data_IF_163187422681
#
_entry.id   IF_163187422681
#
_cell.length_a   1.000
_cell.length_b   1.000
_cell.length_c   1.000
_cell.angle_alpha   90.00
_cell.angle_beta   90.00
_cell.angle_gamma   90.00
#
_symmetry.space_group_name_H-M   'P 1'
#
loop_
_entity.id
_entity.type
_entity.pdbx_description
1 polymer ?
#
# COMPACT_ATOMS: atom_id res chain seq x y z
N UNK A 1 19.04 2.96 -8.85
CA UNK A 1 18.43 4.00 -7.92
C UNK A 1 18.95 3.40 -6.14
N UNK A 2 18.99 4.47 -5.17
CA UNK A 2 19.34 4.38 -3.89
C UNK A 2 17.98 3.50 -3.94
N UNK A 3 18.60 2.72 -2.84
CA UNK A 3 17.12 1.34 -1.94
C UNK A 3 16.21 1.91 -1.61
N UNK A 4 16.35 3.48 -0.99
CA UNK A 4 15.22 4.65 -0.27
C UNK A 4 14.31 4.22 -1.47
N UNK A 5 14.89 5.06 -2.50
CA UNK A 5 13.62 5.54 -3.81
C UNK A 5 12.90 3.85 -4.33
N UNK A 6 13.66 3.33 -4.08
CA UNK A 6 12.50 1.77 -4.47
C UNK A 6 11.47 1.44 -3.51
N UNK A 7 11.80 1.46 -2.58
CA UNK A 7 11.36 0.99 -0.75
C UNK A 7 9.82 2.29 -1.17
N UNK A 8 9.89 3.20 -1.71
CA UNK A 8 8.99 4.36 -1.38
C UNK A 8 8.26 4.34 -2.25
N UNK A 9 8.64 3.99 -3.91
CA UNK A 9 8.23 3.82 -5.49
C UNK A 9 7.14 2.64 -4.71
N UNK A 10 7.24 1.21 -4.31
CA UNK A 10 7.05 0.22 -4.02
C UNK A 10 5.87 0.50 -2.85
N UNK A 11 6.18 1.06 -2.06
CA UNK A 11 5.24 1.34 -0.60
C UNK A 11 3.70 2.26 -1.60
N UNK A 12 4.17 3.49 -2.46
CA UNK A 12 2.76 4.43 -3.23
C UNK A 12 2.28 3.15 -4.40
N UNK A 13 2.59 2.24 -5.05
CA UNK A 13 2.13 1.26 -5.96
C UNK A 13 1.19 0.41 -4.47
N UNK A 14 1.75 -0.36 -3.66
CA UNK A 14 0.80 -0.87 -2.87
C UNK A 14 -0.40 -0.04 -2.19
N UNK A 15 -0.17 1.09 -1.55
CA UNK A 15 -1.10 1.81 -1.50
C UNK A 15 -2.09 2.60 -2.64
N UNK A 16 -1.69 2.56 -3.63
CA UNK A 16 -2.82 2.96 -4.54
C UNK A 16 -3.39 1.92 -4.98
N UNK A 17 -2.85 0.53 -4.98
CA UNK A 17 -3.49 -0.65 -5.30
C UNK A 17 -4.85 -0.64 -4.13
N UNK A 18 -4.51 -0.40 -2.81
CA UNK A 18 -5.03 -0.69 -1.35
C UNK A 18 -6.40 0.39 -1.73
N UNK A 19 -5.95 1.52 -2.11
CA UNK A 19 -7.22 2.54 -2.60
C UNK A 19 -8.45 2.29 -3.82
N UNK A 20 -7.70 1.29 -5.06
CA UNK A 20 -8.82 1.04 -5.78
C UNK A 20 -9.33 -0.16 -5.24
N UNK A 21 -9.32 -1.21 -4.74
CA UNK A 21 -9.65 -2.39 -3.97
C UNK A 21 -10.67 -1.68 -3.25
N UNK A 22 -10.20 -0.83 -2.45
CA UNK A 22 -11.44 0.20 -1.21
C UNK A 22 -11.96 0.57 -2.18
N UNK A 23 -12.06 1.05 -3.07
CA UNK A 23 -13.23 2.13 -4.14
C UNK A 23 -14.20 0.93 -4.68
N UNK A 24 -13.73 -0.05 -5.22
CA UNK A 24 -14.21 -1.07 -5.86
C UNK A 24 -15.16 -1.53 -5.10
N UNK A 25 -14.80 -2.30 -3.84
CA UNK A 25 -15.80 -2.62 -2.91
C UNK A 25 -16.40 -1.59 -2.54
N UNK A 26 -16.44 -0.58 -2.18
CA UNK A 26 -17.49 0.68 -1.99
C UNK A 26 -17.86 0.83 -3.05
N UNK A 27 -17.95 0.94 -4.30
CA UNK A 27 -18.79 1.13 -5.31
C UNK A 27 -19.50 -0.20 -6.12
N UNK A 28 -18.75 -0.84 -5.05
CA UNK A 28 -19.19 -2.54 -6.49
C UNK A 28 -20.61 -2.84 -5.43
N UNK A 29 -21.99 -2.90 -6.39
CA UNK A 29 -23.38 -2.77 -6.13
C UNK A 29 -24.02 -3.48 -6.27
N UNK A 30 -24.03 -4.62 -6.64
CA UNK A 30 -25.22 -5.70 -7.46
C UNK A 30 -25.38 -7.40 -6.78
N UNK A 31 -24.40 -7.59 -6.70
CA UNK A 31 -23.75 -9.46 -6.50
C UNK A 31 -23.10 -9.47 -4.82
N UNK A 32 -22.60 -8.58 -4.25
CA UNK A 32 -22.11 -8.79 -3.14
C UNK A 32 -20.61 -9.04 -3.46
N UNK A 33 -20.35 -9.37 -5.02
CA UNK A 33 -19.12 -9.34 -5.36
C UNK A 33 -18.10 -8.27 -6.02
N UNK A 34 -17.09 -8.26 -5.73
CA UNK A 34 -16.08 -7.53 -6.60
C UNK A 34 -14.85 -8.22 -7.03
N UNK A 35 -14.82 -7.94 -8.76
CA UNK A 35 -13.48 -8.70 -9.01
C UNK A 35 -13.89 -10.13 -8.75
N UNK A 36 -15.06 -10.88 -8.34
CA UNK A 36 -15.45 -12.38 -8.37
C UNK A 36 -15.27 -12.61 -6.53
N UNK A 37 -14.82 -12.13 -5.94
CA UNK A 37 -14.10 -11.95 -4.24
C UNK A 37 -15.49 -11.17 -4.16
N UNK A 38 -15.61 -11.75 -2.83
CA UNK A 38 -16.88 -11.50 -1.84
C UNK A 38 -16.26 -9.69 -1.15
N UNK A 39 -17.07 -9.25 -1.22
CA UNK A 39 -17.14 -7.85 -0.33
C UNK A 39 -16.21 -7.33 0.93
N UNK A 40 -16.81 -8.35 1.82
CA UNK A 40 -16.08 -8.71 2.63
C UNK A 40 -14.48 -8.61 2.67
N UNK A 41 -14.50 -10.02 2.04
CA UNK A 41 -12.43 -10.33 1.80
C UNK A 41 -12.03 -8.15 0.98
N UNK A 42 -12.49 -8.40 0.16
CA UNK A 42 -12.01 -7.28 -0.87
C UNK A 42 -11.70 -5.57 0.43
N UNK A 43 -12.55 -5.55 1.13
CA UNK A 43 -12.46 -4.97 2.27
C UNK A 43 -11.06 -5.11 3.31
N UNK A 44 -11.36 -6.59 3.49
CA UNK A 44 -10.24 -6.70 4.53
C UNK A 44 -8.77 -6.66 3.73
N UNK A 45 -8.70 -6.95 2.46
CA UNK A 45 -7.58 -7.41 1.68
C UNK A 45 -7.54 -5.53 1.59
N UNK A 46 -7.97 -4.89 0.96
CA UNK A 46 -7.84 -3.21 1.33
C UNK A 46 -7.35 -2.30 1.74
N UNK A 47 -7.69 -2.77 3.60
CA UNK A 47 -7.04 -2.36 5.11
C UNK A 47 -5.86 -2.85 5.36
N UNK A 48 -5.77 -4.74 4.54
CA UNK A 48 -4.40 -4.95 5.15
C UNK A 48 -3.06 -4.17 3.88
N UNK A 49 -3.65 -4.45 2.77
CA UNK A 49 -2.73 -3.07 1.41
C UNK A 49 -2.52 -1.63 2.13
N UNK A 50 -3.61 -1.13 2.23
CA UNK A 50 -2.90 0.73 3.14
C UNK A 50 -2.56 0.12 4.01
N UNK A 51 -2.90 -0.57 5.35
CA UNK A 51 -1.18 -0.68 6.73
C UNK A 51 -0.24 -1.30 6.16
N UNK A 52 -0.18 -1.91 4.77
CA UNK A 52 1.15 -2.29 4.40
C UNK A 52 2.04 -1.04 3.90
N UNK A 53 1.45 -0.43 3.12
CA UNK A 53 1.35 0.96 2.19
C UNK A 53 1.91 2.21 3.31
N UNK A 54 1.47 2.21 4.83
CA UNK A 54 1.67 3.07 5.85
C UNK A 54 3.34 2.49 6.28
N UNK A 55 2.95 1.29 6.52
CA UNK A 55 4.83 0.67 7.23
C UNK A 55 5.78 0.60 6.25
N UNK A 56 5.37 0.50 5.11
CA UNK A 56 6.78 0.86 4.28
C UNK A 56 6.96 2.41 4.22
N UNK A 57 6.11 2.99 3.79
CA UNK A 57 6.50 4.85 4.36
C UNK A 57 7.14 5.23 5.11
N UNK A 58 6.92 4.37 6.48
CA UNK A 58 7.31 4.78 7.39
C UNK A 58 8.94 4.43 7.62
N UNK A 59 8.88 3.04 7.30
CA UNK A 59 10.52 2.59 6.99
C UNK A 59 11.07 3.08 6.01
N UNK A 60 10.60 4.07 4.89
CA UNK A 60 11.42 4.22 3.44
C UNK A 60 12.06 5.80 3.88
N UNK A 61 10.64 6.42 4.82
CA UNK A 61 11.21 7.60 5.10
C UNK A 61 12.63 7.67 6.52
N UNK A 62 12.82 6.55 7.63
CA UNK A 62 13.53 5.97 8.29
C UNK A 62 14.85 5.85 7.84
N UNK A 63 14.58 5.11 6.58
CA UNK A 63 15.64 4.68 5.45
C UNK A 63 16.39 5.43 4.90
N UNK A 64 15.81 6.54 4.63
CA UNK A 64 16.21 7.94 3.75
C UNK A 64 16.81 8.84 4.80
N UNK A 65 16.35 9.21 5.84
CA UNK A 65 16.98 9.69 7.14
C UNK A 65 18.31 9.33 7.60
N UNK A 66 18.53 7.81 7.38
CA UNK A 66 19.64 7.16 7.89
C UNK A 66 20.61 7.09 6.68
N UNK A 67 20.42 7.45 5.58
CA UNK A 67 21.32 7.39 3.87
C UNK A 67 21.63 8.96 4.15
N UNK A 68 20.80 10.07 4.60
CA UNK A 68 21.30 11.23 4.26
C UNK A 68 22.32 11.83 5.80
N UNK A 69 22.32 11.04 6.90
CA UNK A 69 23.49 10.69 7.76
C UNK A 69 24.15 10.09 7.46
N UNK A 70 24.61 9.50 6.40
CA UNK A 70 25.60 8.73 5.94
C UNK A 70 25.87 7.80 6.82
N UNK A 71 24.46 6.91 8.10
CA UNK A 71 24.68 5.82 8.85
C UNK A 71 24.62 4.84 7.88
N UNK A 72 23.86 4.24 6.77
CA UNK A 72 24.22 3.25 5.52
C UNK A 72 23.80 4.32 4.12
N UNK A 73 24.65 3.38 3.70
CA UNK A 73 24.84 3.61 2.32
C UNK A 73 23.53 3.73 1.17
#
# INVERSE_FOLDING_TARGET
MKLSKLIHLISIIVGLAGVLTFGGAILGGADNLVFGITKIDALFCSAILILIAIWTQIGANYYLQLEKNRKII
#
